data_IF_152886309612
#
_entry.id   IF_152886309612
#
_cell.length_a   1.000
_cell.length_b   1.000
_cell.length_c   1.000
_cell.angle_alpha   90.00
_cell.angle_beta   90.00
_cell.angle_gamma   90.00
#
_symmetry.space_group_name_H-M   'P 1'
#
loop_
_entity.id
_entity.type
_entity.pdbx_description
1 polymer ?
#
# COMPACT_ATOMS: atom_id res chain seq x y z
N UNK A 1 -10.41 -9.15 3.98
CA UNK A 1 -9.50 -9.40 3.26
C UNK A 1 -9.70 -10.82 2.15
N UNK A 2 -9.94 -11.89 2.83
CA UNK A 2 -10.37 -12.88 1.40
C UNK A 2 -10.95 -12.37 -0.19
N UNK A 3 -12.37 -11.96 0.67
CA UNK A 3 -13.06 -11.69 -0.72
C UNK A 3 -11.93 -10.57 -1.54
N UNK A 4 -11.16 -9.45 -1.12
CA UNK A 4 -10.48 -8.54 -1.92
C UNK A 4 -9.71 -9.61 -2.42
N UNK A 5 -8.91 -10.47 -1.85
CA UNK A 5 -8.02 -11.05 -2.51
C UNK A 5 -7.81 -12.06 -3.75
N UNK A 6 -9.39 -12.96 -3.69
CA UNK A 6 -10.44 -13.62 -4.48
C UNK A 6 -10.37 -12.94 -5.67
N UNK A 7 -10.93 -11.38 -5.67
CA UNK A 7 -11.15 -10.51 -6.73
C UNK A 7 -10.06 -9.89 -7.44
N UNK A 8 -8.92 -9.88 -6.22
CA UNK A 8 -7.49 -9.38 -6.94
C UNK A 8 -6.39 -10.76 -7.83
N UNK A 9 -7.10 -12.00 -7.41
CA UNK A 9 -6.36 -13.05 -7.18
C UNK A 9 -5.01 -13.20 -7.29
N UNK A 10 -4.24 -12.57 -6.22
CA UNK A 10 -2.98 -11.86 -5.32
C UNK A 10 -3.32 -11.62 -3.95
N UNK A 11 -2.25 -11.85 -3.29
CA UNK A 11 -2.18 -11.77 -1.89
C UNK A 11 -2.11 -10.25 -1.60
N UNK A 12 -2.92 -9.70 -0.56
CA UNK A 12 -2.35 -8.56 -0.30
C UNK A 12 -1.54 -8.23 0.25
N UNK A 13 -0.19 -8.61 0.78
CA UNK A 13 0.79 -8.54 1.15
C UNK A 13 1.73 -8.32 -0.24
N UNK A 14 1.28 -8.28 -1.01
CA UNK A 14 2.01 -8.43 -2.55
C UNK A 14 1.14 -6.90 -3.66
N UNK A 15 0.10 -7.05 -3.75
CA UNK A 15 -0.34 -5.85 -4.23
C UNK A 15 -0.47 -4.62 -3.48
N UNK A 16 -0.73 -4.80 -2.37
CA UNK A 16 -0.93 -3.38 -1.19
C UNK A 16 0.49 -2.34 -1.26
N UNK A 17 1.46 -3.07 -1.13
CA UNK A 17 3.02 -1.94 -1.14
C UNK A 17 2.86 -0.59 -3.13
N UNK A 18 2.79 -1.60 -3.55
CA UNK A 18 2.38 -0.98 -4.98
C UNK A 18 1.48 0.01 -5.30
N UNK A 19 0.23 -0.63 -4.85
CA UNK A 19 -0.87 0.57 -4.97
C UNK A 19 -1.07 1.24 -4.19
N UNK A 20 -0.47 1.16 -2.95
CA UNK A 20 0.01 2.55 -1.64
C UNK A 20 0.90 3.33 -2.08
N UNK A 21 1.77 2.47 -2.89
CA UNK A 21 2.98 3.58 -3.34
C UNK A 21 2.70 4.95 -4.51
N UNK A 22 1.73 3.83 -5.19
CA UNK A 22 1.85 4.23 -6.61
C UNK A 22 0.06 5.80 -6.59
N UNK A 23 -0.45 5.04 -5.70
CA UNK A 23 -2.00 6.24 -5.51
C UNK A 23 -2.23 6.59 -4.55
N UNK A 24 -1.50 6.32 -3.26
CA UNK A 24 -1.61 6.80 -1.95
C UNK A 24 -2.88 5.97 -1.32
N UNK A 25 -2.91 6.11 0.15
CA UNK A 25 -3.67 5.45 0.83
C UNK A 25 -5.05 5.47 0.57
N UNK A 26 -5.52 6.86 0.59
CA UNK A 26 -7.07 7.49 0.35
C UNK A 26 -7.72 6.52 -0.78
N UNK A 27 -7.04 6.83 -2.29
CA UNK A 27 -7.24 6.21 -3.15
C UNK A 27 -7.50 4.80 -3.22
N UNK A 28 -6.22 4.08 -2.96
CA UNK A 28 -6.58 2.07 -2.55
C UNK A 28 -7.56 1.86 -1.56
N UNK A 29 -7.94 2.79 -0.62
CA UNK A 29 -9.07 2.14 -0.02
C UNK A 29 -10.27 2.08 -0.97
N UNK A 30 -10.49 3.08 -1.59
CA UNK A 30 -11.36 3.65 -2.41
C UNK A 30 -11.74 2.59 -3.16
N UNK A 31 -11.05 2.67 -3.84
CA UNK A 31 -10.41 0.93 -4.88
C UNK A 31 -10.76 0.14 -4.80
N UNK A 32 -10.44 -0.76 -3.33
CA UNK A 32 -11.10 -1.59 -2.68
C UNK A 32 -11.77 -1.94 -1.76
N UNK A 33 -13.11 -0.67 -2.08
CA UNK A 33 -14.25 -0.84 -1.43
C UNK A 33 -14.28 -0.96 -0.18
N UNK A 34 -13.13 -0.27 0.61
CA UNK A 34 -13.24 -0.23 2.16
C UNK A 34 -12.64 0.43 2.34
N UNK A 35 -13.42 0.85 3.71
CA UNK A 35 -12.58 2.36 4.60
C UNK A 35 -11.28 2.43 4.73
N UNK A 36 -10.85 3.79 4.88
CA UNK A 36 -9.20 4.18 4.89
C UNK A 36 -8.72 3.45 6.36
N UNK A 37 -9.83 2.92 7.32
CA UNK A 37 -9.51 2.44 8.99
C UNK A 37 -9.46 0.88 8.49
N UNK A 38 -10.32 0.25 8.05
CA UNK A 38 -9.61 -1.25 7.00
C UNK A 38 -8.78 -1.18 6.76
N UNK A 39 -8.46 -0.31 5.85
CA UNK A 39 -6.93 -0.90 4.62
C UNK A 39 -5.69 -0.32 5.80
N UNK A 40 -5.66 0.51 6.49
CA UNK A 40 -4.60 1.09 7.56
C UNK A 40 -4.60 -0.27 9.07
N UNK A 41 -5.59 -0.95 9.15
CA UNK A 41 -5.24 -2.43 10.11
C UNK A 41 -4.79 -3.00 8.87
N UNK A 42 -5.08 -3.75 7.79
CA UNK A 42 -4.82 -4.19 7.16
C UNK A 42 -3.48 -4.09 6.89
N UNK A 43 -2.93 -3.12 6.69
CA UNK A 43 -1.34 -2.46 6.25
C UNK A 43 -0.57 -3.09 7.93
N UNK A 44 -1.21 -2.78 9.09
CA UNK A 44 -0.85 -3.04 10.41
C UNK A 44 -0.21 -4.51 10.31
N UNK A 45 -1.30 -5.62 10.16
CA UNK A 45 -1.46 -6.85 10.39
C UNK A 45 -0.30 -7.03 9.28
N UNK A 46 -0.45 -6.99 8.31
CA UNK A 46 0.68 -7.82 7.40
C UNK A 46 2.09 -7.41 7.60
N UNK A 47 2.02 -6.35 8.13
CA UNK A 47 3.83 -5.67 8.65
C UNK A 47 4.35 -5.15 7.52
N UNK A 48 3.18 -4.15 6.78
CA UNK A 48 3.56 -2.92 5.61
C UNK A 48 3.06 -2.07 6.07
N UNK A 49 4.57 -1.70 6.28
CA UNK A 49 5.19 -0.02 6.89
C UNK A 49 4.92 1.26 5.74
N UNK A 50 4.42 2.08 5.60
CA UNK A 50 4.52 3.54 4.55
C UNK A 50 4.71 4.53 5.11
N UNK A 51 5.98 4.65 4.65
CA UNK A 51 6.32 6.74 4.66
C UNK A 51 6.25 7.08 3.86
N UNK A 52 5.92 8.72 4.35
CA UNK A 52 5.49 9.56 3.34
C UNK A 52 6.78 10.56 3.40
N UNK A 53 6.95 10.72 2.07
CA UNK A 53 8.35 11.98 2.10
C UNK A 53 7.51 12.76 1.19
N UNK A 54 8.27 14.12 1.51
CA UNK A 54 8.25 15.46 0.36
C UNK A 54 9.05 15.48 -0.21
N UNK A 55 9.11 15.70 -1.87
CA UNK A 55 9.78 15.46 -2.77
C UNK A 55 9.39 16.92 -2.93
N UNK A 56 11.08 17.85 -4.05
CA UNK A 56 10.52 18.93 -4.62
C UNK A 56 10.53 19.11 -5.92
N UNK A 57 9.63 19.70 -6.95
CA UNK A 57 9.49 19.37 -8.29
C UNK A 57 10.59 18.67 -8.99
N UNK A 58 10.43 17.66 -9.60
CA UNK A 58 11.31 17.17 -9.91
C UNK A 58 12.19 15.96 -9.46
N UNK A 59 12.10 16.17 -8.05
CA UNK A 59 12.77 15.20 -7.52
C UNK A 59 12.29 13.43 -7.24
N UNK A 60 12.89 12.89 -7.55
CA UNK A 60 12.38 10.92 -7.29
C UNK A 60 13.14 10.10 -6.39
N UNK A 61 12.69 9.28 -5.48
CA UNK A 61 12.98 8.41 -4.35
C UNK A 61 12.83 7.17 -4.83
N UNK A 62 14.46 6.43 -4.73
CA UNK A 62 14.49 4.68 -4.89
C UNK A 62 14.73 4.87 -3.30
N UNK A 63 13.44 3.61 -3.13
CA UNK A 63 14.09 2.44 -2.00
C UNK A 63 14.26 1.15 -2.03
N UNK A 64 16.10 1.11 -1.55
CA UNK A 64 16.83 0.38 -1.80
C UNK A 64 16.82 -0.96 -0.18
N UNK A 65 16.66 -1.89 -0.63
CA UNK A 65 16.61 -2.91 0.76
C UNK A 65 17.90 -3.06 0.93
N UNK A 66 18.15 -2.38 2.13
CA UNK A 66 19.94 -2.66 2.62
C UNK A 66 19.89 -4.23 3.21
N UNK A 67 20.21 -5.71 3.03
CA UNK A 67 20.96 -6.61 3.03
C UNK A 67 21.72 -6.54 4.46
N UNK A 68 21.37 -6.60 5.57
CA UNK A 68 22.13 -6.57 6.55
C UNK A 68 22.25 -7.93 7.39
#
# INVERSE_FOLDING_TARGET
>A
MTAVEERMREPLEKILPEMVTEQGLSHTADELGVSKATLGYWLLKLGITVRRVALAPGESLVVKRVRT
#
